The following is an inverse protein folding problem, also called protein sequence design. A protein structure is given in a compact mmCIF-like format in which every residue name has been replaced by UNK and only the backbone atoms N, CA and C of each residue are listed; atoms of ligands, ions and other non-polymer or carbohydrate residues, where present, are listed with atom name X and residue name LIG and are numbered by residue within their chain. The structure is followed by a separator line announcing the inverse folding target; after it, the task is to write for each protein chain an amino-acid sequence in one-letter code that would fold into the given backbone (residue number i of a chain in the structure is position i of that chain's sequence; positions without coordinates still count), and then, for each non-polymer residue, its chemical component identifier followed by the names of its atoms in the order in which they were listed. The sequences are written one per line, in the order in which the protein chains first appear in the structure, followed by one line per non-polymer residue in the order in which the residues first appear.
data_IF_034412410756
#
_entry.id   IF_034412410756
#
_cell.length_a   1.000
_cell.length_b   1.000
_cell.length_c   1.000
_cell.angle_alpha   90.00
_cell.angle_beta   90.00
_cell.angle_gamma   90.00
#
_symmetry.space_group_name_H-M   'P 1'
#
loop_
_entity.id
_entity.type
_entity.pdbx_description
1 polymer ?
#
# COMPACT_ATOMS: atom_id res chain seq x y z
N UNK A 1 22.99 4.69 -14.99
CA UNK A 1 22.79 5.49 -13.37
C UNK A 1 21.49 5.00 -13.44
N UNK A 2 21.43 3.77 -12.48
CA UNK A 2 20.72 3.01 -11.66
C UNK A 2 21.17 1.90 -10.92
N UNK A 3 22.10 2.59 -10.22
CA UNK A 3 23.23 2.12 -9.30
C UNK A 3 22.46 1.68 -7.83
N UNK A 4 21.74 0.26 -7.76
CA UNK A 4 21.74 0.04 -6.52
C UNK A 4 21.34 0.34 -5.29
N UNK A 5 20.17 1.36 -5.59
CA UNK A 5 19.22 2.28 -4.82
C UNK A 5 18.00 1.72 -4.28
N UNK A 6 17.09 0.86 -5.14
CA UNK A 6 15.85 0.62 -5.47
C UNK A 6 15.87 -0.65 -3.53
N UNK A 7 16.44 -1.66 -3.36
CA UNK A 7 16.33 -2.01 -1.71
C UNK A 7 16.78 -1.35 -0.80
N UNK A 8 17.63 -0.03 -0.79
CA UNK A 8 17.64 0.35 0.15
C UNK A 8 16.75 1.54 0.39
N UNK A 9 16.09 1.92 -0.22
CA UNK A 9 14.67 2.63 -0.68
C UNK A 9 13.27 2.13 0.00
N UNK A 10 13.38 1.03 -1.07
CA UNK A 10 12.01 0.06 -0.20
C UNK A 10 12.73 -0.48 0.67
N UNK A 11 13.43 -0.90 1.98
CA UNK A 11 14.11 -1.29 3.27
C UNK A 11 13.18 -0.02 3.83
N UNK A 12 13.41 1.45 3.71
CA UNK A 12 13.07 2.77 4.53
C UNK A 12 11.65 2.80 4.46
N UNK A 13 10.88 2.77 2.91
CA UNK A 13 9.41 3.29 2.75
C UNK A 13 8.73 1.68 3.69
N UNK A 14 8.85 0.67 3.64
CA UNK A 14 8.38 -0.52 4.40
C UNK A 14 8.76 -0.30 5.55
N UNK A 15 10.12 0.39 6.52
CA UNK A 15 10.22 0.92 7.90
C UNK A 15 9.04 1.80 7.89
N UNK A 16 8.57 3.30 7.06
CA UNK A 16 7.79 3.79 8.02
C UNK A 16 6.71 3.27 7.27
N UNK A 17 6.22 2.88 6.65
CA UNK A 17 4.82 1.94 6.73
C UNK A 17 4.65 1.06 7.64
N UNK A 18 5.58 0.36 8.23
CA UNK A 18 5.64 -0.47 9.52
C UNK A 18 4.74 0.79 10.54
N UNK A 19 5.69 1.84 10.59
CA UNK A 19 5.38 2.65 12.02
C UNK A 19 3.62 3.11 12.00
N UNK A 20 3.26 3.13 10.61
CA UNK A 20 1.96 3.58 10.44
C UNK A 20 0.75 2.24 9.87
N UNK A 21 1.30 1.12 10.29
CA UNK A 21 0.69 -0.22 9.97
C UNK A 21 -0.23 -0.23 8.98
N UNK A 22 0.15 0.54 7.74
CA UNK A 22 -0.19 0.60 6.63
C UNK A 22 0.10 -0.08 5.62
N UNK A 23 0.31 -1.33 5.62
CA UNK A 23 0.85 -2.13 4.64
C UNK A 23 1.05 -4.00 5.62
N UNK A 24 0.51 -5.03 4.93
CA UNK A 24 0.26 -6.02 5.43
C UNK A 24 1.57 -6.76 5.78
N UNK A 25 2.88 -5.93 4.78
CA UNK A 25 4.48 -6.75 4.49
C UNK A 25 5.55 -5.62 5.27
N UNK A 26 6.36 -7.00 5.41
CA UNK A 26 7.60 -6.63 6.16
C UNK A 26 8.81 -6.95 5.42
N UNK A 27 9.79 -6.12 5.86
CA UNK A 27 11.28 -6.81 5.12
C UNK A 27 11.88 -7.27 5.68
N UNK A 28 12.76 -8.61 5.51
CA UNK A 28 13.06 -9.40 5.76
C UNK A 28 14.68 -9.54 5.56
N UNK A 29 14.85 -8.20 6.61
CA UNK A 29 16.66 -8.06 6.50
C UNK A 29 18.16 -9.26 6.61
N UNK A 30 17.25 -10.50 6.87
CA UNK A 30 17.90 -11.82 6.85
C UNK A 30 18.35 -12.45 5.34
N UNK A 31 16.99 -12.37 4.53
CA UNK A 31 16.78 -13.01 3.59
C UNK A 31 16.80 -11.94 2.37
N UNK A 32 16.75 -10.51 2.34
CA UNK A 32 16.75 -9.65 1.27
C UNK A 32 15.50 -9.40 0.71
N UNK A 33 14.44 -10.20 1.41
CA UNK A 33 13.00 -10.31 0.64
C UNK A 33 11.86 -9.56 1.61
N UNK A 34 10.93 -9.15 0.88
CA UNK A 34 10.19 -8.50 1.33
C UNK A 34 8.70 -9.80 2.08
N UNK A 35 8.15 -9.99 2.74
CA UNK A 35 7.30 -10.68 3.78
C UNK A 35 6.31 -10.46 4.18
N UNK A 36 5.18 -11.31 4.46
CA UNK A 36 3.92 -11.39 5.30
C UNK A 36 4.46 -10.90 6.69
N UNK A 37 3.92 -9.34 7.03
CA UNK A 37 3.89 -9.87 8.30
C UNK A 37 3.33 -10.32 9.27
N UNK A 38 4.25 -11.20 10.21
CA UNK A 38 3.76 -12.62 11.30
C UNK A 38 3.14 -11.93 12.19
N UNK A 39 2.99 -10.73 12.67
CA UNK A 39 2.73 -10.26 13.99
C UNK A 39 0.84 -9.81 14.04
N UNK A 40 0.08 -10.78 14.05
CA UNK A 40 -1.46 -10.99 14.45
C UNK A 40 -2.17 -9.31 14.75
N UNK A 41 -1.49 -8.28 15.24
CA UNK A 41 -2.01 -7.05 16.40
C UNK A 41 -1.74 -6.36 14.64
N UNK A 42 -0.50 -6.26 13.60
CA UNK A 42 -0.29 -5.73 12.90
C UNK A 42 -1.45 -6.08 11.40
N UNK A 43 -1.82 -7.21 11.49
CA UNK A 43 -2.59 -7.83 10.28
C UNK A 43 -4.19 -7.21 10.93
N UNK A 44 -4.20 -7.52 12.31
CA UNK A 44 -5.80 -6.68 13.02
C UNK A 44 -5.91 -5.07 12.41
N UNK A 45 -4.65 -4.48 12.70
CA UNK A 45 -4.39 -2.67 12.79
C UNK A 45 -4.80 -2.38 11.33
N UNK A 46 -4.43 -2.91 9.88
CA UNK A 46 -4.27 -3.19 8.90
C UNK A 46 -5.55 -3.21 7.90
N UNK A 47 -6.14 -4.04 8.95
CA UNK A 47 -7.46 -4.40 8.84
C UNK A 47 -8.98 -3.63 8.84
N UNK A 48 -8.89 -2.58 10.01
CA UNK A 48 -9.51 -1.70 10.87
C UNK A 48 -9.09 -0.85 10.00
N UNK A 49 -7.77 -0.66 9.56
CA UNK A 49 -7.51 0.68 8.41
C UNK A 49 -8.65 0.30 6.90
N UNK A 50 -8.60 -1.10 6.52
CA UNK A 50 -9.02 -0.72 4.92
C UNK A 50 -10.83 -0.73 5.78
N UNK A 51 -11.22 -1.27 6.55
CA UNK A 51 -12.74 -1.08 6.99
C UNK A 51 -13.00 0.51 6.90
N UNK A 52 -11.90 1.25 7.99
CA UNK A 52 -12.24 2.33 7.88
C UNK A 52 -12.26 2.98 6.87
N UNK A 53 -11.28 3.02 6.00
CA UNK A 53 -11.00 3.59 4.66
C UNK A 53 -12.55 2.78 3.84
N UNK A 54 -13.27 2.32 4.06
CA UNK A 54 -14.47 2.01 3.40
C UNK A 54 -15.67 2.42 3.35
N UNK A 55 -15.31 3.10 5.09
CA UNK A 55 -16.64 3.61 5.71
C UNK A 55 -16.55 5.31 5.47
N UNK A 56 -15.27 5.50 5.26
CA UNK A 56 -14.93 6.91 5.24
C UNK A 56 -15.34 7.17 3.55
N UNK A 57 -15.16 6.31 2.64
CA UNK A 57 -15.37 6.85 1.23
C UNK A 57 -16.75 6.29 0.73
N UNK A 58 -17.58 5.79 2.07
CA UNK A 58 -19.47 5.52 1.80
C UNK A 58 -19.50 7.00 2.30
N UNK A 59 -19.09 7.17 3.38
CA UNK A 59 -20.09 8.69 4.04
C UNK A 59 -18.88 9.41 3.11
N UNK A 60 -18.00 10.16 2.15
CA UNK A 60 -17.52 11.28 1.41
C UNK A 60 -18.91 11.04 -0.07
N UNK A 61 -19.47 9.83 0.01
CA UNK A 61 -20.29 9.28 -1.31
C UNK A 61 -21.57 9.84 -0.77
N UNK A 62 -22.08 9.41 0.22
CA UNK A 62 -23.35 9.74 1.05
C UNK A 62 -23.67 11.18 1.18
N UNK A 63 -22.39 12.24 1.65
CA UNK A 63 -22.36 13.33 1.53
C UNK A 63 -22.16 14.06 -0.01
N UNK A 64 -21.59 13.61 -1.01
CA UNK A 64 -21.83 14.16 -2.29
C UNK A 64 -23.39 14.09 -2.66
N UNK A 65 -23.78 12.77 -2.55
CA UNK A 65 -25.31 12.50 -2.86
C UNK A 65 -26.63 13.13 -2.65
N UNK A 66 -26.52 13.26 -0.99
CA UNK A 66 -27.32 14.18 -0.15
C UNK A 66 -26.70 15.50 0.67
N UNK A 67 -25.74 15.64 0.43
CA UNK A 67 -25.27 16.75 1.26
C UNK A 67 -25.90 18.13 0.73
N UNK A 68 -26.06 19.05 1.31
CA UNK A 68 -25.85 20.47 1.10
C UNK A 68 -24.58 21.20 0.43
N UNK A 69 -24.03 20.63 -0.80
CA UNK A 69 -22.80 21.01 -1.15
C UNK A 69 -23.41 21.47 -2.56
N UNK A 70 -22.39 23.00 -2.95
CA UNK A 70 -22.39 23.72 -3.92
C UNK A 70 -21.91 22.87 -4.97
N UNK A 71 -22.13 22.92 -5.94
CA UNK A 71 -21.87 21.74 -7.58
C UNK A 71 -20.31 22.10 -7.35
N UNK A 72 -19.48 22.92 -7.41
CA UNK A 72 -18.22 23.04 -7.33
C UNK A 72 -17.73 22.31 -6.17
N UNK A 73 -17.88 22.50 -5.23
CA UNK A 73 -17.52 21.54 -4.02
C UNK A 73 -18.07 20.23 -4.18
N UNK A 74 -18.82 20.00 -5.29
CA UNK A 74 -19.37 18.43 -5.30
C UNK A 74 -18.04 17.97 -6.55
N UNK A 75 -17.81 18.89 -7.17
CA UNK A 75 -16.71 18.39 -7.84
C UNK A 75 -15.46 17.79 -7.43
N UNK A 76 -14.82 19.13 -6.58
CA UNK A 76 -13.99 18.58 -5.86
C UNK A 76 -14.12 17.47 -4.79
N UNK A 77 -14.79 17.59 -4.04
CA UNK A 77 -15.06 15.94 -3.35
C UNK A 77 -15.26 14.81 -4.09
N UNK A 78 -15.76 14.74 -5.40
CA UNK A 78 -15.86 13.96 -6.53
C UNK A 78 -14.29 13.35 -6.61
N UNK A 79 -13.79 14.11 -7.32
CA UNK A 79 -12.20 14.11 -6.83
C UNK A 79 -11.65 13.33 -6.10
N UNK A 80 -12.07 13.87 -4.79
CA UNK A 80 -11.18 13.06 -3.80
C UNK A 80 -11.98 11.71 -4.10
N UNK A 81 -13.46 11.51 -3.64
CA UNK A 81 -13.65 10.14 -3.49
C UNK A 81 -13.58 9.16 -4.61
N UNK A 82 -13.12 9.46 -5.14
CA UNK A 82 -12.40 8.24 -6.74
C UNK A 82 -10.74 7.97 -6.22
N UNK A 83 -9.82 9.36 -5.83
CA UNK A 83 -9.08 8.68 -5.16
C UNK A 83 -9.01 7.39 -3.98
N UNK A 84 -9.82 8.30 -2.94
CA UNK A 84 -10.21 7.25 -1.67
C UNK A 84 -10.60 5.91 -2.42
N UNK A 85 -11.58 6.38 -2.91
CA UNK A 85 -12.52 4.18 -3.88
C UNK A 85 -10.84 3.71 -4.17
N UNK A 86 -9.49 4.60 -5.20
CA UNK A 86 -9.39 2.90 -5.67
C UNK A 86 -8.40 2.67 -4.57
N UNK A 87 -7.80 3.66 -4.21
CA UNK A 87 -6.72 3.08 -2.78
C UNK A 87 -7.48 2.31 -1.58
N UNK A 88 -9.22 2.52 -1.69
CA UNK A 88 -9.75 1.11 -1.01
C UNK A 88 -9.67 0.10 -1.31
N UNK A 89 -10.37 0.02 -2.65
CA UNK A 89 -10.29 -1.20 -3.65
C UNK A 89 -8.40 -1.47 -3.89
N UNK A 90 -7.43 -0.93 -3.90
CA UNK A 90 -6.48 -1.80 -3.96
C UNK A 90 -6.13 -2.33 -2.58
N UNK A 91 -6.42 -1.90 -1.58
CA UNK A 91 -5.78 -2.23 -0.25
C UNK A 91 -7.48 -3.72 0.15
N UNK A 92 -8.16 -3.58 -0.39
CA UNK A 92 -9.17 -4.53 0.22
C UNK A 92 -8.63 -6.06 -0.09
N UNK A 93 -7.96 -6.25 -1.70
CA UNK A 93 -7.54 -7.01 -2.14
C UNK A 93 -5.98 -7.96 -1.45
N UNK A 94 -5.92 -7.65 -0.63
CA UNK A 94 -4.68 -7.74 0.22
C UNK A 94 -4.56 -9.29 0.13
N UNK A 95 -5.53 -9.79 0.64
CA UNK A 95 -5.30 -11.38 1.08
C UNK A 95 -5.05 -12.37 0.39
N UNK A 96 -5.46 -11.75 -1.45
CA UNK A 96 -5.66 -12.70 -2.64
C UNK A 96 -4.37 -12.64 -3.54
N UNK A 97 -4.01 -11.02 -3.62
CA UNK A 97 -2.72 -11.12 -4.42
C UNK A 97 -1.40 -11.33 -4.06
N UNK A 98 -0.74 -12.23 -4.10
CA UNK A 98 0.87 -12.55 -4.28
C UNK A 98 1.54 -11.46 -5.04
N UNK A 99 1.28 -11.16 -6.32
CA UNK A 99 1.30 -10.93 -7.86
C UNK A 99 2.32 -9.63 -7.09
N UNK A 100 2.00 -8.53 -6.39
CA UNK A 100 2.75 -7.47 -6.69
C UNK A 100 4.40 -7.71 -5.56
N UNK A 101 3.98 -8.95 -4.87
CA UNK A 101 5.37 -9.19 -4.17
C UNK A 101 5.88 -10.00 -4.64
N UNK A 102 5.67 -10.86 -6.31
CA UNK A 102 6.80 -11.39 -7.03
C UNK A 102 7.41 -10.28 -7.66
N UNK A 103 6.49 -9.56 -8.18
CA UNK A 103 6.91 -8.18 -8.69
C UNK A 103 8.16 -7.87 -8.16
N UNK A 104 7.88 -7.48 -7.11
CA UNK A 104 9.28 -6.66 -6.35
C UNK A 104 10.28 -7.69 -5.97
N UNK A 105 10.25 -9.19 -5.99
CA UNK A 105 10.98 -9.62 -5.91
C UNK A 105 12.00 -9.89 -7.11
N UNK A 106 11.44 -9.73 -8.01
CA UNK A 106 11.74 -9.96 -9.70
C UNK A 106 12.77 -8.79 -9.40
N UNK A 107 12.39 -7.39 -9.21
CA UNK A 107 12.95 -6.53 -8.96
C UNK A 107 14.53 -6.34 -8.17
N UNK A 108 14.43 -7.05 -7.34
CA UNK A 108 15.28 -7.29 -6.47
C UNK A 108 16.27 -8.42 -6.63
N UNK A 109 15.91 -9.43 -7.56
CA UNK A 109 16.45 -10.75 -8.02
C UNK A 109 17.44 -9.56 -8.88
N UNK A 110 16.49 -8.76 -9.60
CA UNK A 110 17.56 -8.23 -10.78
C UNK A 110 18.80 -7.07 -10.84
N UNK A 111 18.62 -6.71 -9.20
CA UNK A 111 19.33 -5.94 -8.85
C UNK A 111 20.48 -6.50 -8.21
N UNK A 112 19.95 -7.80 -7.73
CA UNK A 112 21.44 -8.35 -6.93
C UNK A 112 21.72 -9.40 -7.98
N UNK A 113 21.58 -9.64 -9.27
CA UNK A 113 22.28 -10.76 -10.03
C UNK A 113 22.91 -9.86 -11.32
N UNK A 114 21.98 -8.95 -11.91
CA UNK A 114 22.44 -8.27 -12.97
C UNK A 114 23.24 -7.05 -12.38
N UNK A 115 22.90 -6.45 -11.46
CA UNK A 115 23.80 -4.75 -11.40
C UNK A 115 24.87 -5.34 -10.70
N UNK A 116 24.91 -5.82 -9.28
CA UNK A 116 26.04 -6.23 -8.44
C UNK A 116 26.78 -7.46 -8.59
N UNK A 117 26.18 -8.25 -9.63
CA UNK A 117 26.97 -9.64 -10.29
C UNK A 117 27.40 -10.72 -9.20
N UNK A 118 26.21 -10.65 -7.91
CA UNK A 118 26.72 -11.55 -6.86
C UNK A 118 26.22 -13.03 -7.86
N UNK A 119 27.10 -13.82 -8.41
CA UNK A 119 26.34 -15.14 -8.21
C UNK A 119 27.07 -16.31 -7.09
#
# INVERSE_FOLDING_TARGET
MFHSDFLPMLEKHLKFCRILKCVPYEFDSKKGRVIKAKRPRHLFMYRIQCILSVLYVTAIFLNICVGPLTTKARFQGFALFLVYLLGSIMNWNYSMDMTLIQVIHTFLDFEKYIMKGEI
#
